data_IF_681133717595
#
_entry.id   IF_681133717595
#
_cell.length_a   1.000
_cell.length_b   1.000
_cell.length_c   1.000
_cell.angle_alpha   90.00
_cell.angle_beta   90.00
_cell.angle_gamma   90.00
#
_symmetry.space_group_name_H-M   'P 1'
#
loop_
_entity.id
_entity.type
_entity.pdbx_description
1 polymer ?
#
# COMPACT_ATOMS: atom_id res chain seq x y z
N UNK A 1 30.96 7.69 18.76
CA UNK A 1 29.32 7.22 18.92
C UNK A 1 28.92 6.20 17.57
N UNK A 2 28.99 5.00 18.02
CA UNK A 2 28.76 3.58 17.14
C UNK A 2 27.37 4.16 16.53
N UNK A 3 26.49 4.17 15.65
CA UNK A 3 25.63 3.88 15.19
C UNK A 3 24.89 3.01 15.04
N UNK A 4 23.44 3.04 16.06
CA UNK A 4 22.52 2.23 16.56
C UNK A 4 22.05 2.01 15.49
N UNK A 5 22.21 0.78 14.76
CA UNK A 5 21.16 0.37 13.22
C UNK A 5 19.96 -0.15 13.96
N UNK A 6 18.78 0.45 13.17
CA UNK A 6 17.41 -0.19 13.24
C UNK A 6 17.48 -2.04 13.07
N UNK A 7 17.50 -2.63 13.48
CA UNK A 7 17.37 -4.60 13.24
C UNK A 7 15.75 -4.32 12.62
N UNK A 8 14.85 -3.60 13.05
CA UNK A 8 13.56 -4.03 12.54
C UNK A 8 12.83 -3.11 11.05
N UNK A 9 13.87 -2.69 10.60
CA UNK A 9 13.65 -2.08 9.34
C UNK A 9 14.93 -2.38 8.47
N UNK A 10 14.35 -2.44 6.67
CA UNK A 10 15.85 -2.25 5.62
C UNK A 10 15.47 -1.29 4.46
N UNK A 11 16.09 -0.98 3.93
CA UNK A 11 16.36 0.08 2.56
C UNK A 11 16.09 -1.12 1.81
N UNK A 12 15.14 -1.24 1.09
CA UNK A 12 14.67 -2.43 -0.44
C UNK A 12 14.99 -1.45 -1.86
N UNK A 13 14.98 -0.10 -1.41
CA UNK A 13 15.36 0.45 -3.30
C UNK A 13 15.27 2.32 -2.64
N UNK A 14 16.50 2.71 -3.62
CA UNK A 14 16.59 3.90 -3.60
C UNK A 14 17.07 4.37 -4.68
N UNK A 15 15.89 5.13 -5.51
CA UNK A 15 16.04 5.60 -7.07
C UNK A 15 14.99 6.48 -7.74
N UNK A 16 14.28 6.29 -8.89
CA UNK A 16 14.01 7.20 -9.36
C UNK A 16 12.16 6.62 -9.52
N UNK A 17 11.06 7.13 -9.16
CA UNK A 17 10.12 7.22 -9.56
C UNK A 17 9.79 7.10 -10.64
N UNK A 18 8.62 6.11 -11.13
CA UNK A 18 8.27 5.71 -12.39
C UNK A 18 6.96 6.86 -13.25
N UNK A 19 6.91 8.13 -12.47
CA UNK A 19 6.02 8.43 -12.37
C UNK A 19 6.70 9.47 -13.28
N UNK A 20 7.68 10.78 -12.19
CA UNK A 20 7.77 11.63 -12.54
C UNK A 20 9.53 11.93 -12.29
N UNK A 21 10.47 10.65 -12.28
CA UNK A 21 11.41 10.71 -11.89
C UNK A 21 12.22 11.07 -10.76
N UNK A 22 11.67 11.41 -9.84
CA UNK A 22 12.07 12.19 -8.33
C UNK A 22 12.10 11.16 -7.66
N UNK A 23 13.08 11.38 -6.70
CA UNK A 23 14.04 10.47 -5.88
C UNK A 23 13.21 10.13 -4.56
N UNK A 24 13.12 9.02 -4.88
CA UNK A 24 12.29 8.21 -3.86
C UNK A 24 12.97 7.11 -2.92
N UNK A 25 12.30 6.43 -1.97
CA UNK A 25 13.28 5.18 -1.35
C UNK A 25 12.17 4.36 -1.11
N UNK A 26 12.19 3.06 -0.88
CA UNK A 26 11.67 1.77 -0.47
C UNK A 26 11.94 1.55 0.65
N UNK A 27 11.46 1.37 1.95
CA UNK A 27 11.68 0.71 2.97
C UNK A 27 10.72 -0.33 3.50
N UNK A 28 11.72 -1.79 4.01
CA UNK A 28 10.13 -2.63 4.68
C UNK A 28 10.72 -2.79 6.12
N UNK A 29 9.73 -2.33 7.05
CA UNK A 29 9.63 -2.98 8.50
C UNK A 29 8.86 -3.78 8.98
N UNK A 30 8.82 -4.18 10.29
CA UNK A 30 8.47 -5.31 11.26
C UNK A 30 9.59 -6.45 10.97
N UNK A 31 10.76 -6.85 10.94
CA UNK A 31 11.28 -7.74 10.89
C UNK A 31 11.39 -8.29 11.83
N UNK A 32 11.81 -7.37 12.86
CA UNK A 32 12.12 -8.17 14.51
C UNK A 32 10.60 -7.83 15.12
N UNK A 33 9.88 -6.93 15.01
CA UNK A 33 8.79 -6.84 16.26
C UNK A 33 7.65 -6.88 14.91
N UNK A 34 6.49 -7.45 15.72
CA UNK A 34 5.32 -7.69 15.37
C UNK A 34 4.44 -6.84 15.68
N UNK A 35 3.82 -6.30 14.15
CA UNK A 35 2.62 -5.36 14.16
C UNK A 35 1.54 -5.72 15.28
N UNK A 36 0.86 -4.92 15.82
CA UNK A 36 -0.61 -4.87 16.56
C UNK A 36 -1.46 -3.95 15.93
N UNK A 37 -1.24 -3.85 14.50
CA UNK A 37 -2.43 -3.80 13.74
C UNK A 37 -3.27 -4.93 13.48
N UNK A 38 -4.61 -4.58 14.16
CA UNK A 38 -6.03 -5.69 14.17
C UNK A 38 -6.34 -5.98 12.80
N UNK A 39 -6.11 -4.77 12.39
CA UNK A 39 -6.44 -4.84 10.80
C UNK A 39 -5.42 -6.16 9.97
N UNK A 40 -4.52 -5.32 9.89
CA UNK A 40 -3.58 -5.94 9.12
C UNK A 40 -3.13 -7.12 9.65
N UNK A 41 -2.91 -7.55 10.99
CA UNK A 41 -2.20 -8.78 11.81
C UNK A 41 -0.73 -8.38 11.73
N UNK A 42 0.07 -9.60 11.73
CA UNK A 42 1.43 -9.30 11.81
C UNK A 42 2.08 -9.58 10.36
N UNK A 43 1.57 -8.61 9.34
CA UNK A 43 2.23 -8.14 8.32
C UNK A 43 3.58 -7.63 8.42
N UNK A 44 4.05 -7.29 7.59
CA UNK A 44 5.55 -7.09 7.19
C UNK A 44 5.17 -5.78 6.42
N UNK A 45 5.44 -4.75 6.54
CA UNK A 45 5.01 -2.83 6.10
C UNK A 45 6.25 -2.68 5.16
N UNK A 46 5.34 -2.57 3.72
CA UNK A 46 6.90 -1.51 2.55
C UNK A 46 6.10 -0.06 3.10
N UNK A 47 7.35 0.60 2.84
CA UNK A 47 6.82 2.42 2.56
C UNK A 47 7.48 2.99 1.56
N UNK A 48 6.70 3.61 0.58
CA UNK A 48 7.16 4.27 -0.64
C UNK A 48 7.14 5.56 0.06
N UNK A 49 8.16 6.14 0.18
CA UNK A 49 8.51 7.72 0.81
C UNK A 49 9.13 8.72 -0.58
N UNK A 50 8.80 10.35 -0.41
CA UNK A 50 10.14 11.10 -1.23
C UNK A 50 11.37 10.65 -0.05
N UNK A 51 12.54 11.12 -1.23
CA UNK A 51 13.81 10.59 -0.33
C UNK A 51 14.17 12.04 0.46
N UNK A 52 13.87 13.16 -0.11
CA UNK A 52 14.36 14.28 0.62
C UNK A 52 12.95 15.55 0.92
N UNK A 53 11.84 14.81 1.13
CA UNK A 53 10.56 15.80 1.85
C UNK A 53 10.15 14.91 2.81
N UNK A 54 9.88 15.47 3.76
CA UNK A 54 8.89 14.72 4.99
C UNK A 54 7.30 14.38 4.56
N UNK A 55 6.99 12.68 4.80
CA UNK A 55 5.44 12.36 4.19
C UNK A 55 4.84 13.49 4.54
N UNK A 56 4.73 13.67 6.11
CA UNK A 56 3.94 14.48 6.37
C UNK A 56 3.26 16.38 5.65
N UNK A 57 4.52 16.59 5.35
CA UNK A 57 4.67 17.90 4.46
C UNK A 57 4.28 17.50 3.34
N UNK A 58 5.01 16.32 2.64
CA UNK A 58 4.77 16.15 1.32
C UNK A 58 3.34 15.71 0.91
N UNK A 59 2.72 15.05 1.94
CA UNK A 59 1.06 14.94 1.16
C UNK A 59 0.34 16.45 1.64
N UNK A 60 0.68 17.17 2.46
CA UNK A 60 -0.27 18.46 2.34
C UNK A 60 -0.11 19.66 0.86
N UNK A 61 1.35 18.83 0.30
CA UNK A 61 1.49 20.45 -0.34
C UNK A 61 1.75 19.55 -1.97
N UNK A 62 0.89 18.36 -1.56
CA UNK A 62 0.47 17.45 -2.62
C UNK A 62 2.27 16.67 -3.42
N UNK A 63 3.07 16.95 -3.01
CA UNK A 63 4.46 16.43 -3.65
C UNK A 63 4.10 14.65 -3.61
N UNK A 64 3.57 14.51 -2.87
CA UNK A 64 3.29 12.81 -2.33
C UNK A 64 2.65 12.55 -4.43
N UNK A 65 2.72 12.69 -5.06
CA UNK A 65 2.54 12.82 -6.29
C UNK A 65 3.15 11.97 -7.02
N UNK A 66 4.31 11.99 -6.38
CA UNK A 66 6.05 10.74 -6.37
C UNK A 66 5.46 9.66 -6.20
N UNK A 67 4.91 9.21 -5.54
CA UNK A 67 4.78 8.15 -4.71
C UNK A 67 3.41 7.77 -4.70
N UNK A 68 2.41 8.74 -4.58
CA UNK A 68 0.52 7.93 -4.80
C UNK A 68 0.40 8.77 -6.45
N UNK A 69 1.08 8.86 -7.18
CA UNK A 69 0.34 9.19 -8.74
C UNK A 69 -0.83 9.87 -8.97
N UNK A 70 -1.47 9.26 -9.50
CA UNK A 70 -3.34 10.20 -9.99
C UNK A 70 -4.12 9.17 -8.86
N UNK A 71 -3.64 9.25 -7.47
CA UNK A 71 -5.05 8.89 -6.37
C UNK A 71 -5.67 9.88 -5.89
N UNK A 72 -6.85 10.15 -5.95
CA UNK A 72 -7.34 11.17 -5.66
C UNK A 72 -7.68 11.46 -4.06
N UNK A 73 -7.52 10.58 -3.62
CA UNK A 73 -7.65 10.87 -1.71
C UNK A 73 -6.14 11.73 -1.22
N UNK A 74 -5.51 11.84 -2.28
CA UNK A 74 -4.11 12.99 -1.68
C UNK A 74 -4.68 14.28 -1.03
N UNK A 75 -3.82 14.88 0.11
CA UNK A 75 -4.44 15.51 0.59
C UNK A 75 -4.19 17.20 0.13
N UNK A 76 -3.92 17.08 -1.04
CA UNK A 76 -4.00 18.40 -2.41
C UNK A 76 -5.43 17.95 -3.45
N UNK A 77 -6.39 16.99 -2.96
CA UNK A 77 -6.99 16.38 -3.73
C UNK A 77 -8.76 16.22 -2.54
N UNK A 78 -9.20 14.91 -2.75
CA UNK A 78 -10.02 15.10 -1.55
C UNK A 78 -9.88 15.02 -0.40
N UNK A 79 -8.48 14.56 -0.09
CA UNK A 79 -8.00 14.83 1.13
C UNK A 79 -8.60 13.41 2.21
N UNK A 80 -9.58 12.35 1.42
CA UNK A 80 -9.71 11.02 2.03
C UNK A 80 -8.80 10.66 2.25
N UNK A 81 -7.51 10.20 2.47
CA UNK A 81 -6.25 9.13 2.64
C UNK A 81 -6.35 8.73 3.75
N UNK A 82 -6.66 7.77 4.37
CA UNK A 82 -6.70 6.95 5.30
C UNK A 82 -5.16 7.03 6.24
N UNK A 83 -4.36 6.98 5.34
CA UNK A 83 -2.95 6.98 5.98
C UNK A 83 -2.38 7.71 6.84
N UNK A 84 -1.94 7.88 8.08
CA UNK A 84 -1.92 8.63 8.90
C UNK A 84 -0.33 9.31 8.54
N UNK A 85 -0.16 9.95 7.93
CA UNK A 85 1.42 10.02 6.70
C UNK A 85 2.62 11.46 8.38
N UNK A 86 1.59 11.75 9.73
CA UNK A 86 2.24 11.92 10.28
C UNK A 86 2.60 10.63 11.77
N UNK A 87 1.80 10.04 11.72
CA UNK A 87 2.53 8.88 12.46
C UNK A 87 3.92 8.21 11.87
N UNK A 88 3.70 6.58 11.44
CA UNK A 88 4.47 5.61 10.96
C UNK A 88 4.74 6.13 10.20
N UNK A 89 4.43 6.65 9.05
CA UNK A 89 5.19 7.28 7.20
C UNK A 89 6.62 8.12 8.03
N UNK A 90 6.34 9.03 9.10
CA UNK A 90 7.23 9.91 9.73
C UNK A 90 7.93 9.52 10.32
N UNK A 91 7.82 8.78 11.01
CA UNK A 91 8.89 7.99 11.84
C UNK A 91 9.99 7.62 11.07
N UNK A 92 9.38 6.30 10.04
CA UNK A 92 10.07 5.43 9.36
C UNK A 92 11.14 6.64 8.28
N UNK A 93 10.48 7.26 8.08
CA UNK A 93 11.39 8.20 7.16
C UNK A 93 12.48 8.99 7.65
N UNK A 94 12.22 9.35 9.26
CA UNK A 94 13.21 10.18 9.67
C UNK A 94 14.42 9.08 10.43
N UNK A 95 13.80 7.87 10.50
CA UNK A 95 14.77 6.89 10.45
C UNK A 95 15.73 6.37 9.90
N UNK A 96 15.14 6.72 8.38
CA UNK A 96 16.21 6.56 6.65
C UNK A 96 16.56 7.38 6.50
N UNK A 97 15.95 9.23 6.82
CA UNK A 97 17.48 10.40 7.04
C UNK A 97 18.79 10.47 8.06
N UNK A 98 18.36 9.99 8.93
CA UNK A 98 19.20 9.45 10.60
C UNK A 98 20.16 8.21 10.64
N UNK A 99 20.21 8.04 8.84
CA UNK A 99 20.74 6.69 8.25
C UNK A 99 20.87 5.54 9.75
N UNK A 100 19.28 5.61 9.87
CA UNK A 100 19.12 4.14 10.46
C UNK A 100 18.80 2.95 10.34
N UNK A 101 18.86 3.02 9.02
CA UNK A 101 18.55 1.54 8.50
C UNK A 101 19.79 1.28 7.51
N UNK A 102 19.76 0.18 7.55
CA UNK A 102 20.98 -1.05 6.31
C UNK A 102 20.36 -1.15 4.96
N UNK A 103 21.10 -1.30 4.03
CA UNK A 103 20.16 -1.89 2.55
C UNK A 103 19.98 -3.48 2.84
N UNK A 104 18.89 -3.68 2.43
CA UNK A 104 18.69 -4.81 2.33
C UNK A 104 19.13 -5.96 1.39
N UNK A 105 19.81 -6.98 1.95
CA UNK A 105 20.70 -8.17 1.37
C UNK A 105 20.10 -9.15 1.31
N UNK A 106 21.04 -9.99 0.40
CA UNK A 106 19.82 -11.45 0.14
C UNK A 106 19.95 -12.74 1.01
N UNK A 107 21.01 -12.59 2.27
CA UNK A 107 20.89 -13.02 3.19
C UNK A 107 19.40 -12.61 4.21
N UNK A 108 18.98 -11.50 4.09
CA UNK A 108 17.66 -10.75 4.94
C UNK A 108 16.06 -11.48 4.16
N UNK A 109 16.39 -12.34 3.73
CA UNK A 109 15.32 -12.86 2.48
C UNK A 109 14.42 -14.20 4.17
N UNK A 110 15.24 -14.57 4.23
CA UNK A 110 15.37 -15.26 5.61
C UNK A 110 14.10 -14.48 6.48
N UNK A 111 14.32 -13.17 6.98
CA UNK A 111 13.83 -12.81 7.91
C UNK A 111 12.17 -12.64 7.24
N UNK A 112 11.82 -12.92 6.06
CA UNK A 112 10.62 -12.75 5.22
C UNK A 112 9.91 -14.04 4.81
N UNK A 113 10.81 -14.96 4.89
CA UNK A 113 10.06 -16.29 4.24
C UNK A 113 9.01 -16.88 5.70
N UNK A 114 8.11 -16.86 4.69
CA UNK A 114 6.82 -17.50 5.60
C UNK A 114 6.32 -16.27 6.28
N UNK A 115 6.33 -15.42 5.89
CA UNK A 115 5.80 -14.05 6.75
C UNK A 115 4.79 -13.46 5.59
N UNK A 116 3.68 -12.57 5.92
CA UNK A 116 2.87 -11.98 5.22
C UNK A 116 3.41 -10.25 5.10
N UNK A 117 3.54 -9.65 3.64
CA UNK A 117 3.85 -8.81 3.03
C UNK A 117 2.68 -7.81 3.09
N UNK A 118 2.68 -6.47 3.21
CA UNK A 118 1.91 -5.32 2.42
C UNK A 118 3.05 -4.73 1.81
N UNK A 119 2.49 -4.62 0.40
CA UNK A 119 2.99 -3.68 -0.31
C UNK A 119 2.35 -2.36 -0.34
N UNK A 120 3.36 -1.35 -0.35
CA UNK A 120 3.12 -0.05 -0.33
C UNK A 120 1.74 0.47 1.17
N UNK A 121 2.56 0.04 2.39
CA UNK A 121 1.33 0.63 3.51
C UNK A 121 1.35 2.20 3.64
N UNK A 122 2.32 2.70 2.35
CA UNK A 122 2.46 4.36 2.34
C UNK A 122 3.05 3.84 1.26
N UNK A 123 2.08 4.61 0.16
CA UNK A 123 2.62 5.10 -1.57
C UNK A 123 2.06 3.83 -2.09
N UNK A 124 2.22 3.82 -3.60
CA UNK A 124 1.49 3.09 -4.42
C UNK A 124 3.04 2.18 -4.91
N UNK A 125 2.89 0.83 -4.61
CA UNK A 125 3.93 -0.08 -5.13
C UNK A 125 4.37 -0.04 -6.21
N UNK A 126 3.69 -0.03 -7.88
CA UNK A 126 3.96 0.26 -8.67
C UNK A 126 4.82 1.26 -9.57
N UNK A 127 5.09 2.41 -8.48
CA UNK A 127 5.88 3.76 -8.83
C UNK A 127 7.45 3.00 -8.81
N UNK A 128 7.60 1.80 -8.88
CA UNK A 128 9.03 1.51 -8.87
C UNK A 128 8.71 -0.43 -10.09
N UNK A 129 9.96 -0.13 -10.27
CA UNK A 129 10.21 -1.77 -11.14
C UNK A 129 9.46 -2.42 -10.33
N UNK A 130 8.89 -4.03 -10.66
CA UNK A 130 8.28 -5.23 -10.12
C UNK A 130 9.94 -5.70 -10.01
N UNK A 131 10.75 -5.55 -10.06
CA UNK A 131 11.94 -6.48 -10.15
C UNK A 131 12.49 -6.10 -8.65
N UNK A 132 12.30 -5.36 -7.56
CA UNK A 132 12.84 -5.12 -6.64
C UNK A 132 11.58 -6.01 -5.42
N UNK A 133 9.95 -5.97 -5.63
CA UNK A 133 9.39 -6.62 -5.46
C UNK A 133 9.53 -8.28 -5.50
N UNK A 134 10.00 -8.96 -6.47
CA UNK A 134 10.21 -10.22 -6.73
C UNK A 134 10.86 -10.92 -5.61
N UNK A 135 11.87 -10.93 -5.65
CA UNK A 135 12.62 -11.91 -4.55
C UNK A 135 11.89 -11.86 -2.68
N UNK A 136 11.61 -11.11 -2.48
CA UNK A 136 10.13 -10.59 -1.60
C UNK A 136 8.77 -11.71 -1.60
N UNK A 137 8.61 -11.26 -3.10
CA UNK A 137 7.13 -12.06 -3.37
C UNK A 137 7.25 -13.68 -3.66
N UNK A 138 8.46 -13.94 -3.93
CA UNK A 138 8.88 -15.40 -4.18
C UNK A 138 9.30 -15.90 -2.64
N UNK A 139 9.27 -15.46 -1.42
CA UNK A 139 9.54 -16.22 -0.55
C UNK A 139 8.35 -16.02 0.88
N UNK A 140 7.78 -14.64 0.54
CA UNK A 140 6.59 -14.59 1.19
C UNK A 140 5.67 -15.88 1.47
N UNK A 141 4.69 -15.79 2.60
CA UNK A 141 3.71 -16.34 2.73
C UNK A 141 2.28 -16.05 1.61
N UNK A 142 2.31 -15.15 1.83
CA UNK A 142 1.04 -14.20 1.44
C UNK A 142 1.44 -12.67 1.06
N UNK A 143 0.67 -12.31 0.32
CA UNK A 143 0.60 -10.49 0.31
C UNK A 143 -0.28 -9.39 -0.24
N UNK A 144 -0.20 -8.56 -0.06
CA UNK A 144 -1.61 -7.45 0.18
C UNK A 144 -0.70 -6.38 -0.98
N UNK A 145 -1.70 -5.77 -2.07
CA UNK A 145 -1.13 -4.50 -2.79
C UNK A 145 -2.24 -4.16 -2.90
N UNK A 146 -2.05 -2.59 -3.50
CA UNK A 146 -3.37 -1.44 -4.21
C UNK A 146 -2.75 -0.60 -4.94
N UNK A 147 -2.87 0.08 -6.09
CA UNK A 147 -2.16 0.38 -6.71
C UNK A 147 -3.74 1.18 -7.64
N UNK A 148 -3.67 2.83 -7.43
CA UNK A 148 -4.48 3.70 -8.05
C UNK A 148 -3.80 4.13 -9.80
N UNK A 149 -2.79 3.79 -9.98
CA UNK A 149 -1.81 3.54 -11.32
C UNK A 149 -2.76 2.28 -12.25
N UNK A 150 -3.15 1.87 -12.15
CA UNK A 150 -3.30 0.39 -13.07
C UNK A 150 -3.90 1.11 -14.50
N UNK A 151 -4.08 2.01 -14.76
CA UNK A 151 -4.52 2.68 -16.33
C UNK A 151 -2.76 3.18 -16.73
N UNK A 152 -2.19 3.05 -16.08
CA UNK A 152 -0.29 3.44 -16.60
C UNK A 152 0.51 2.02 -16.96
N UNK A 153 0.50 2.10 -18.48
CA UNK A 153 1.73 1.38 -18.69
C UNK A 153 2.54 0.19 -17.49
N UNK A 154 3.46 1.18 -17.04
CA UNK A 154 3.98 0.90 -16.22
C UNK A 154 3.72 -0.47 -14.85
N UNK A 155 1.85 -0.26 -14.98
CA UNK A 155 1.78 -0.91 -13.94
C UNK A 155 0.78 -2.03 -14.12
N UNK A 156 0.76 -2.19 -15.78
CA UNK A 156 0.52 -3.56 -16.53
C UNK A 156 1.16 -4.80 -15.91
N UNK A 157 2.79 -4.46 -15.39
CA UNK A 157 3.12 -5.65 -15.02
C UNK A 157 3.02 -6.54 -13.39
N UNK A 158 2.00 -5.66 -13.13
CA UNK A 158 1.37 -5.73 -11.54
C UNK A 158 0.05 -6.78 -11.54
N UNK A 159 -0.45 -6.58 -12.60
CA UNK A 159 -1.86 -7.83 -12.79
C UNK A 159 -1.46 -8.87 -12.24
N UNK A 160 -2.47 -9.61 -11.18
CA UNK A 160 -2.47 -10.44 -10.04
C UNK A 160 -1.23 -10.09 -9.16
N UNK A 161 -0.71 -9.13 -8.96
CA UNK A 161 0.33 -9.60 -7.78
C UNK A 161 -0.73 -8.05 -6.91
N UNK A 162 -1.33 -6.82 -7.48
CA UNK A 162 -1.54 -6.09 -6.59
C UNK A 162 -3.55 -5.61 -7.16
N UNK A 163 -4.03 -5.58 -6.23
CA UNK A 163 -5.18 -4.72 -7.11
C UNK A 163 -5.34 -3.31 -7.45
N UNK A 164 -6.46 -3.29 -8.49
CA UNK A 164 -6.45 -1.66 -8.76
C UNK A 164 -7.64 -1.40 -7.60
N UNK A 165 -7.45 -0.17 -6.89
CA UNK A 165 -7.87 1.14 -6.34
C UNK A 165 -8.79 1.38 -7.77
N UNK A 166 -10.47 1.11 -7.06
CA UNK A 166 -11.39 1.75 -7.25
C UNK A 166 -12.38 2.46 -6.78
N UNK A 167 -12.67 4.18 -7.00
CA UNK A 167 -13.21 5.00 -5.97
C UNK A 167 -14.67 4.99 -6.87
N UNK A 168 -14.78 4.43 -7.90
CA UNK A 168 -16.21 4.34 -8.35
C UNK A 168 -16.61 2.93 -9.19
N UNK A 169 -18.09 3.39 -9.63
CA UNK A 169 -18.14 1.17 -10.34
C UNK A 169 -17.40 1.64 -11.59
N UNK A 170 -17.86 2.42 -12.41
CA UNK A 170 -17.09 2.82 -13.57
C UNK A 170 -15.37 2.44 -13.74
N UNK A 171 -14.81 2.91 -12.37
CA UNK A 171 -13.35 2.21 -12.02
C UNK A 171 -13.10 0.70 -12.16
N UNK A 172 -14.19 -0.04 -11.58
CA UNK A 172 -14.26 -1.23 -11.58
C UNK A 172 -13.91 -2.21 -13.03
N UNK A 173 -15.12 -1.20 -13.72
CA UNK A 173 -15.64 -2.01 -14.71
C UNK A 173 -14.26 -1.81 -16.09
N UNK A 174 -13.64 -0.63 -16.04
CA UNK A 174 -12.36 -0.65 -16.59
C UNK A 174 -11.27 -1.26 -16.15
N UNK A 175 -11.14 -1.51 -15.01
CA UNK A 175 -9.89 -1.87 -14.12
C UNK A 175 -10.23 -3.48 -14.33
N UNK A 176 -11.66 -4.27 -14.20
CA UNK A 176 -11.61 -5.60 -14.45
C UNK A 176 -11.46 -5.78 -16.23
N UNK A 177 -11.67 -4.67 -17.08
CA UNK A 177 -11.81 -4.68 -18.41
C UNK A 177 -10.24 -5.08 -18.95
N UNK A 178 -9.18 -4.63 -17.85
CA UNK A 178 -7.66 -4.56 -17.76
C UNK A 178 -7.32 -5.74 -17.22
N UNK A 179 -7.81 -6.64 -16.94
CA UNK A 179 -7.70 -7.85 -16.16
C UNK A 179 -6.74 -7.68 -14.92
N UNK A 180 -7.48 -6.76 -14.14
CA UNK A 180 -6.94 -6.78 -12.75
C UNK A 180 -8.09 -7.17 -11.72
N UNK A 181 -7.89 -7.19 -10.73
CA UNK A 181 -8.69 -7.92 -9.77
C UNK A 181 -8.63 -6.56 -8.62
N UNK A 182 -10.00 -6.12 -8.48
CA UNK A 182 -10.20 -4.76 -7.72
C UNK A 182 -10.34 -4.72 -6.45
N UNK A 183 -10.22 -3.48 -5.85
CA UNK A 183 -10.54 -3.22 -4.11
C UNK A 183 -11.34 -1.91 -4.10
N UNK A 184 -12.48 -1.97 -4.51
CA UNK A 184 -13.69 -0.79 -4.52
C UNK A 184 -13.86 -0.37 -3.35
N UNK A 185 -13.56 0.51 -2.89
CA UNK A 185 -13.50 1.38 -2.25
C UNK A 185 -14.99 2.72 -2.00
N UNK A 186 -15.79 2.40 -1.32
CA UNK A 186 -17.27 2.74 -1.70
C UNK A 186 -17.85 3.71 -0.42
N UNK A 187 -18.79 4.39 -0.61
CA UNK A 187 -19.45 5.35 0.73
C UNK A 187 -20.37 4.12 1.38
N UNK A 188 -20.61 4.29 2.56
CA UNK A 188 -21.36 3.53 3.33
C UNK A 188 -22.64 2.88 2.81
N UNK A 189 -23.40 3.83 2.05
CA UNK A 189 -25.19 4.11 1.54
C UNK A 189 -25.15 2.97 -0.05
N UNK A 190 -23.84 3.57 -0.78
CA UNK A 190 -23.72 3.29 -2.24
C UNK A 190 -24.37 1.55 -2.13
N UNK A 191 -24.87 1.28 -3.13
CA UNK A 191 -25.88 -0.21 -3.57
C UNK A 191 -24.96 -0.30 -4.30
N UNK A 192 -24.34 -1.58 -3.62
CA UNK A 192 -23.45 -2.61 -5.09
C UNK A 192 -24.14 -4.30 -5.26
N UNK A 193 -24.11 -4.69 -6.19
CA UNK A 193 -23.92 -5.74 -6.21
C UNK A 193 -23.12 -6.92 -5.68
N UNK A 194 -23.65 -7.90 -4.95
CA UNK A 194 -23.01 -8.70 -3.81
C UNK A 194 -22.78 -9.62 -4.41
N UNK A 195 -23.19 -10.05 -6.07
CA UNK A 195 -22.38 -11.26 -6.86
C UNK A 195 -21.36 -10.86 -7.17
N UNK A 196 -20.74 -9.99 -7.19
CA UNK A 196 -19.24 -9.33 -7.89
C UNK A 196 -18.39 -9.01 -7.04
N UNK A 197 -18.58 -8.52 -5.74
CA UNK A 197 -17.96 -8.37 -4.62
C UNK A 197 -18.19 -9.25 -3.48
N UNK A 198 -16.67 -9.81 -2.94
CA UNK A 198 -16.78 -9.96 -1.46
C UNK A 198 -16.72 -8.62 -0.48
N UNK A 199 -17.20 -8.44 0.07
CA UNK A 199 -17.20 -7.29 1.34
C UNK A 199 -15.78 -7.76 2.09
N UNK A 200 -15.38 -7.22 2.52
CA UNK A 200 -13.38 -6.98 2.86
C UNK A 200 -13.51 -7.83 4.41
N UNK A 201 -13.56 -9.20 4.80
CA UNK A 201 -13.57 -9.45 5.50
C UNK A 201 -12.43 -9.36 6.78
N UNK A 202 -11.66 -8.64 6.67
CA UNK A 202 -11.26 -7.78 7.07
C UNK A 202 -11.33 -6.74 8.49
N UNK A 203 -12.30 -6.04 7.73
CA UNK A 203 -12.69 -4.78 7.97
C UNK A 203 -14.11 -4.77 8.89
N UNK A 204 -13.58 -3.50 10.04
CA UNK A 204 -14.66 -3.84 11.08
C UNK A 204 -15.90 -2.74 10.72
N UNK A 205 -15.60 -2.33 9.48
CA UNK A 205 -17.11 -1.83 9.28
C UNK A 205 -17.79 -3.02 8.67
N UNK A 206 -17.33 -3.62 8.24
CA UNK A 206 -17.69 -4.62 7.39
C UNK A 206 -18.26 -6.10 8.06
N UNK A 207 -17.92 -6.04 9.79
CA UNK A 207 -17.79 -7.43 10.62
C UNK A 207 -17.29 -8.51 10.55
N UNK A 208 -15.90 -7.41 11.21
CA UNK A 208 -14.91 -8.19 11.02
C UNK A 208 -14.37 -9.41 11.57
N UNK A 209 -14.07 -10.35 10.61
CA UNK A 209 -13.79 -11.81 10.78
C UNK A 209 -12.42 -12.30 10.95
N UNK A 210 -11.48 -11.90 10.33
CA UNK A 210 -10.10 -12.00 10.33
C UNK A 210 -9.16 -11.44 9.54
N UNK A 211 -8.28 -11.22 9.94
CA UNK A 211 -7.03 -9.76 9.61
C UNK A 211 -6.54 -10.28 8.22
N UNK A 212 -5.63 -9.28 7.72
CA UNK A 212 -5.10 -9.26 6.14
C UNK A 212 -4.35 -10.25 6.53
N UNK A 213 -3.12 -10.42 7.12
CA UNK A 213 -2.46 -11.50 7.20
C UNK A 213 -2.83 -13.21 7.27
N UNK A 214 -3.91 -13.61 7.55
CA UNK A 214 -4.32 -14.79 7.66
C UNK A 214 -5.42 -14.27 6.15
N UNK A 215 -5.92 -13.72 5.78
CA UNK A 215 -7.20 -13.64 4.60
C UNK A 215 -6.36 -13.36 3.35
N UNK A 216 -5.63 -12.78 2.73
CA UNK A 216 -4.48 -13.06 1.50
C UNK A 216 -5.49 -12.86 0.39
N UNK A 217 -6.70 -12.02 0.70
CA UNK A 217 -7.75 -12.07 -0.84
C UNK A 217 -7.21 -11.00 -1.78
N UNK A 218 -6.42 -9.62 -1.14
CA UNK A 218 -6.47 -8.65 -1.52
C UNK A 218 -4.16 -8.97 -2.37
N UNK A 219 -4.43 -10.24 -2.75
CA UNK A 219 -3.20 -10.97 -3.25
C UNK A 219 -3.05 -10.39 -4.95
N UNK A 220 -4.49 -9.55 -5.49
CA UNK A 220 -4.19 -9.07 -7.08
C UNK A 220 -4.58 -10.35 -8.02
N UNK A 221 -4.89 -11.47 -7.24
CA UNK A 221 -5.34 -12.96 -8.28
C UNK A 221 -6.45 -13.55 -8.18
N UNK A 222 -6.87 -12.68 -6.82
CA UNK A 222 -8.15 -13.86 -6.07
C UNK A 222 -9.77 -13.53 -6.73
N UNK A 223 -9.89 -12.23 -5.83
CA UNK A 223 -11.62 -11.86 -6.05
C UNK A 223 -11.40 -10.50 -5.81
N UNK A 224 -12.67 -9.75 -6.17
CA UNK A 224 -12.95 -8.65 -6.28
C UNK A 224 -13.52 -8.24 -5.02
N UNK A 225 -12.56 -7.48 -4.15
CA UNK A 225 -12.93 -6.88 -2.81
C UNK A 225 -13.88 -5.56 -3.05
N UNK A 226 -14.80 -5.09 -2.22
CA UNK A 226 -15.60 -3.76 -1.69
C UNK A 226 -15.26 -3.88 -0.21
N UNK A 227 -14.69 -2.48 0.25
CA UNK A 227 -14.97 -1.73 1.57
C UNK A 227 -15.84 -0.72 1.55
N UNK A 228 -16.57 -0.27 3.04
CA UNK A 228 -16.76 1.11 3.03
C UNK A 228 -15.73 1.67 3.62
N UNK A 229 -15.95 2.80 2.79
CA UNK A 229 -14.58 3.81 3.12
C UNK A 229 -14.60 4.00 4.97
N UNK A 230 -13.36 4.24 5.46
CA UNK A 230 -13.56 4.34 6.74
C UNK A 230 -12.35 5.40 7.43
N UNK A 231 -12.74 5.69 8.94
CA UNK A 231 -11.78 6.19 9.47
C UNK A 231 -12.24 7.92 9.42
N UNK A 232 -11.37 9.01 9.56
CA UNK A 232 -11.44 10.19 9.80
C UNK A 232 -11.98 11.19 8.53
N UNK A 233 -11.10 10.37 7.23
CA UNK A 233 -11.50 11.07 6.41
C UNK A 233 -12.85 10.31 5.35
N UNK A 234 -13.41 9.23 5.82
CA UNK A 234 -14.69 8.56 4.97
C UNK A 234 -15.40 9.66 4.33
N UNK A 235 -15.98 10.69 5.55
CA UNK A 235 -17.06 11.44 5.19
C UNK A 235 -16.63 12.58 3.60
N UNK A 236 -15.44 12.41 2.97
CA UNK A 236 -14.78 12.73 2.01
C UNK A 236 -14.87 12.42 0.81
N UNK A 237 -15.75 11.00 1.15
CA UNK A 237 -15.50 9.65 -0.04
C UNK A 237 -17.74 10.04 -0.67
N UNK A 238 -17.34 10.12 -2.32
CA UNK A 238 -18.41 10.53 -2.36
C UNK A 238 -19.50 9.06 -2.33
N UNK A 239 -20.90 9.77 -2.25
CA UNK A 239 -22.10 8.90 -2.87
C UNK A 239 -22.23 8.60 -3.70
N UNK A 240 -22.14 7.13 -4.66
CA UNK A 240 -22.59 6.91 -5.98
C UNK A 240 -23.85 6.11 -5.59
N UNK A 241 -24.79 6.99 -7.12
CA UNK A 241 -26.37 7.00 -6.81
C UNK A 241 -26.03 6.13 -7.88
#
# INVERSE_FOLDING_TARGET
MTKQFNSNGRILFEGKSNIDNKDIVVIITGLDNKTSNKKTGDMLQTWILLRDHAPNTSHKNGLNKSVCGSCPHMGNRQNSCYVKWFQAPLQVWKSYKNNRYDYFKKSDLNLIKGRSLRLGSAGDPTVIDLKVWKPLLDVCKNHTGYTHQWRSNFAQQYKGIVQASCDSFQDYLLASGLGFKCFYVKHKDTKIDKKLFINCPASIEMGQKTECSICSLCSGSKRDIVINAHGSTAKYVALEV
#
